data_IF_279340832404
#
_entry.id   IF_279340832404
#
_cell.length_a   1.000
_cell.length_b   1.000
_cell.length_c   1.000
_cell.angle_alpha   90.00
_cell.angle_beta   90.00
_cell.angle_gamma   90.00
#
_symmetry.space_group_name_H-M   'P 1'
#
loop_
_entity.id
_entity.type
_entity.pdbx_description
1 polymer ?
#
# COMPACT_ATOMS: atom_id res chain seq x y z
N UNK A 1 -24.55 6.08 -28.93
CA UNK A 1 -23.02 5.86 -28.38
C UNK A 1 -22.43 6.96 -27.38
N UNK A 2 -22.51 7.29 -26.29
CA UNK A 2 -22.02 8.19 -25.46
C UNK A 2 -20.58 7.45 -25.02
N UNK A 3 -19.23 7.89 -26.17
CA UNK A 3 -17.81 7.34 -25.36
C UNK A 3 -17.68 8.68 -23.98
N UNK A 4 -17.94 8.12 -22.94
CA UNK A 4 -17.17 8.50 -21.60
C UNK A 4 -15.54 9.36 -21.45
N UNK A 5 -15.16 10.68 -22.02
CA UNK A 5 -14.07 11.02 -21.99
C UNK A 5 -13.17 11.54 -20.78
N UNK A 6 -12.38 10.37 -20.36
CA UNK A 6 -12.12 10.87 -18.84
C UNK A 6 -11.22 12.16 -19.27
N UNK A 7 -11.33 13.25 -18.55
CA UNK A 7 -10.37 14.37 -18.43
C UNK A 7 -9.62 13.93 -17.08
N UNK A 8 -7.86 14.10 -17.18
CA UNK A 8 -7.03 13.93 -16.62
C UNK A 8 -6.69 15.34 -15.68
N UNK A 9 -7.16 16.07 -15.18
CA UNK A 9 -6.47 17.12 -14.35
C UNK A 9 -5.43 16.74 -13.34
N UNK A 10 -3.87 17.12 -13.50
CA UNK A 10 -3.14 16.78 -12.51
C UNK A 10 -3.47 15.84 -11.32
N UNK A 11 -2.75 14.84 -11.98
CA UNK A 11 -3.39 13.48 -11.37
C UNK A 11 -4.12 12.99 -10.59
N UNK A 12 -5.72 13.73 -10.78
CA UNK A 12 -6.68 13.68 -9.92
C UNK A 12 -7.66 12.56 -11.05
N UNK A 13 -8.48 11.65 -11.17
CA UNK A 13 -9.36 11.04 -11.51
C UNK A 13 -10.62 11.16 -11.53
N UNK A 14 -11.08 12.26 -12.08
CA UNK A 14 -12.92 13.02 -11.59
C UNK A 14 -13.71 12.02 -12.72
N UNK A 15 -14.54 11.52 -12.21
CA UNK A 15 -15.85 11.27 -12.96
C UNK A 15 -16.38 11.88 -13.80
N UNK A 16 -17.02 12.26 -15.24
CA UNK A 16 -17.65 13.83 -15.57
C UNK A 16 -19.11 13.37 -15.39
N UNK A 17 -19.45 12.87 -14.41
CA UNK A 17 -21.56 12.93 -13.65
C UNK A 17 -20.95 13.58 -12.39
N UNK A 18 -19.77 13.76 -11.78
CA UNK A 18 -19.99 14.21 -10.25
C UNK A 18 -18.71 15.18 -9.83
N UNK A 19 -18.53 16.27 -9.66
CA UNK A 19 -17.10 16.59 -9.53
C UNK A 19 -16.48 16.21 -8.10
N UNK A 20 -17.51 16.14 -7.01
CA UNK A 20 -17.67 15.45 -5.53
C UNK A 20 -16.41 14.28 -5.44
N UNK A 21 -16.42 13.44 -6.39
CA UNK A 21 -15.38 12.29 -6.59
C UNK A 21 -14.36 12.40 -7.08
N UNK A 22 -13.50 13.05 -7.28
CA UNK A 22 -12.22 13.10 -7.28
C UNK A 22 -11.39 12.39 -6.11
N UNK A 23 -11.27 11.12 -6.60
CA UNK A 23 -10.20 10.26 -6.12
C UNK A 23 -8.61 10.62 -6.11
N UNK A 24 -7.92 10.90 -5.02
CA UNK A 24 -6.98 11.51 -4.90
C UNK A 24 -6.14 9.75 -5.16
N UNK A 25 -5.70 10.37 -5.99
CA UNK A 25 -4.31 9.29 -6.60
C UNK A 25 -3.50 8.53 -5.56
N UNK A 26 -3.72 7.34 -5.20
CA UNK A 26 -2.73 7.60 -3.72
C UNK A 26 -1.67 6.39 -4.48
N UNK A 27 0.04 6.65 -4.34
CA UNK A 27 0.92 5.92 -4.57
C UNK A 27 1.78 5.61 -3.30
N UNK A 28 2.06 4.02 -3.58
CA UNK A 28 3.63 3.66 -2.59
C UNK A 28 4.17 4.01 -3.24
N UNK A 29 5.43 4.68 -2.39
CA UNK A 29 6.87 4.57 -2.47
C UNK A 29 7.78 4.39 -1.83
N UNK A 30 8.99 4.15 -2.08
CA UNK A 30 10.00 3.31 -0.72
C UNK A 30 11.54 4.89 -1.03
N UNK A 31 11.15 4.65 0.65
CA UNK A 31 12.59 5.73 0.78
C UNK A 31 13.59 5.29 0.30
N UNK A 32 14.28 6.31 -0.12
CA UNK A 32 15.87 6.06 -1.00
C UNK A 32 16.96 6.13 0.32
N UNK A 33 16.65 6.52 1.48
CA UNK A 33 17.58 6.11 2.93
C UNK A 33 17.69 4.74 2.99
N UNK A 34 18.93 4.39 2.67
CA UNK A 34 19.27 2.90 2.63
C UNK A 34 19.39 2.52 4.31
N UNK A 35 19.52 3.40 4.73
CA UNK A 35 19.00 2.61 7.04
C UNK A 35 17.84 2.81 7.14
N UNK A 36 16.64 3.52 6.08
CA UNK A 36 15.75 3.29 6.13
C UNK A 36 14.49 2.30 5.16
N UNK A 37 14.91 2.62 3.88
CA UNK A 37 14.51 1.81 2.70
C UNK A 37 12.91 0.90 3.31
N UNK A 38 11.74 2.09 3.93
CA UNK A 38 10.62 1.48 4.51
C UNK A 38 9.71 2.50 3.58
N UNK A 39 9.04 1.69 2.49
CA UNK A 39 7.62 2.11 2.34
C UNK A 39 6.59 2.53 2.73
N UNK A 40 6.44 3.96 2.17
CA UNK A 40 5.02 4.52 2.57
C UNK A 40 4.06 5.02 1.86
N UNK A 41 2.76 5.94 2.01
CA UNK A 41 1.74 6.28 1.12
C UNK A 41 1.93 7.87 1.00
N UNK A 42 1.62 8.11 -0.59
CA UNK A 42 1.81 9.67 -0.87
C UNK A 42 0.52 9.60 -1.87
N UNK A 43 0.02 10.69 -1.10
CA UNK A 43 -0.76 11.76 -1.93
C UNK A 43 -1.17 12.78 -2.25
N UNK A 44 -1.27 13.35 -3.25
CA UNK A 44 -1.83 14.88 -3.77
C UNK A 44 -2.95 15.16 -3.36
N UNK A 45 -3.13 15.83 -2.39
CA UNK A 45 -4.15 17.12 -1.48
C UNK A 45 -4.18 18.56 -2.43
N UNK A 46 -5.71 18.55 -3.00
CA UNK A 46 -5.84 20.31 -3.27
C UNK A 46 -5.60 19.71 -4.76
N UNK A 47 -7.18 20.88 -5.32
CA UNK A 47 -6.30 21.21 -6.80
C UNK A 47 -5.99 22.53 -6.72
N UNK A 48 -4.50 22.78 -6.93
CA UNK A 48 -3.89 24.07 -7.48
C UNK A 48 -4.56 24.90 -8.13
N UNK A 49 -4.54 26.33 -8.16
CA UNK A 49 -4.71 27.44 -9.56
C UNK A 49 -3.93 26.99 -10.44
N UNK A 50 -4.40 27.08 -12.28
CA UNK A 50 -3.50 27.12 -12.84
C UNK A 50 -2.53 27.98 -13.04
N UNK A 51 -1.45 27.72 -13.06
CA UNK A 51 -0.22 28.61 -13.11
C UNK A 51 0.41 28.82 -11.96
N UNK A 52 -0.10 28.19 -10.68
CA UNK A 52 0.71 28.05 -9.38
C UNK A 52 1.55 26.82 -9.35
N UNK A 53 2.54 26.43 -9.74
CA UNK A 53 3.17 25.30 -9.67
C UNK A 53 4.45 25.56 -8.69
N UNK A 54 4.41 24.89 -7.94
CA UNK A 54 5.15 25.23 -6.84
C UNK A 54 6.20 23.54 -6.85
N UNK A 55 7.42 23.92 -6.18
CA UNK A 55 8.28 22.80 -5.94
C UNK A 55 8.17 22.34 -4.84
N UNK A 56 7.34 21.14 -3.88
CA UNK A 56 7.21 20.33 -3.15
C UNK A 56 8.53 19.29 -2.56
N UNK A 57 8.39 19.01 -1.64
CA UNK A 57 9.48 18.04 -0.77
C UNK A 57 8.43 16.66 -0.72
N UNK A 58 8.54 15.60 -0.94
CA UNK A 58 7.80 14.22 -0.48
C UNK A 58 8.78 13.40 0.59
N UNK A 59 8.50 13.94 1.96
CA UNK A 59 9.43 13.41 2.78
C UNK A 59 8.65 12.12 3.35
N UNK A 60 10.23 11.29 3.59
CA UNK A 60 9.49 9.82 4.20
C UNK A 60 9.22 10.10 5.91
N UNK A 61 7.50 9.13 5.96
CA UNK A 61 7.18 9.92 7.34
C UNK A 61 7.62 9.10 8.51
N UNK A 62 9.06 8.01 8.00
CA UNK A 62 9.88 7.54 9.20
C UNK A 62 11.16 8.10 9.83
N UNK A 63 11.56 8.56 8.86
CA UNK A 63 12.85 9.32 8.81
C UNK A 63 12.82 10.78 8.57
N UNK A 64 12.54 10.88 7.92
CA UNK A 64 12.11 12.77 7.60
C UNK A 64 12.70 13.10 6.53
N UNK A 65 13.69 11.99 6.09
CA UNK A 65 14.34 12.23 4.63
C UNK A 65 13.96 12.88 3.46
N UNK A 66 13.68 13.98 2.69
CA UNK A 66 12.92 14.34 1.55
C UNK A 66 13.43 12.98 0.61
N UNK A 67 12.30 12.28 0.22
CA UNK A 67 12.91 11.22 -0.73
C UNK A 67 12.77 12.12 -2.36
N UNK A 68 12.19 12.99 -2.50
CA UNK A 68 11.96 13.52 -3.95
C UNK A 68 11.28 14.62 -4.10
N UNK A 69 11.70 15.72 -5.48
CA UNK A 69 11.24 16.79 -5.04
C UNK A 69 10.19 16.70 -6.60
N UNK A 70 9.10 17.43 -6.33
CA UNK A 70 7.92 17.07 -7.63
C UNK A 70 7.65 18.91 -7.34
N UNK A 71 7.33 19.08 -8.91
CA UNK A 71 6.44 20.23 -9.19
C UNK A 71 4.66 19.96 -9.40
N UNK A 72 4.32 20.25 -8.56
CA UNK A 72 2.51 20.41 -7.83
C UNK A 72 2.05 21.75 -8.02
N UNK A 73 0.63 21.25 -8.10
CA UNK A 73 0.02 22.67 -7.69
C UNK A 73 -1.27 22.07 -6.40
N UNK A 74 -1.14 21.35 -6.37
CA UNK A 74 -1.13 21.09 -4.79
C UNK A 74 -0.03 20.38 -3.48
N UNK A 75 -0.60 20.19 -2.44
CA UNK A 75 0.44 19.44 -1.45
C UNK A 75 0.49 18.38 -1.37
N UNK A 76 1.74 17.60 -1.21
CA UNK A 76 1.38 16.42 -0.80
C UNK A 76 1.41 15.82 1.01
N UNK A 77 0.82 14.38 0.84
CA UNK A 77 0.00 14.04 1.80
C UNK A 77 1.19 12.84 2.48
N UNK A 78 2.20 12.39 3.16
CA UNK A 78 2.99 11.17 3.43
C UNK A 78 2.28 10.65 4.15
N UNK A 79 1.92 9.31 4.62
CA UNK A 79 1.19 8.44 5.55
C UNK A 79 2.13 6.50 5.43
N UNK A 80 2.53 6.43 6.99
CA UNK A 80 2.87 5.10 7.29
C UNK A 80 1.55 3.90 6.70
N UNK A 81 1.73 2.84 6.07
CA UNK A 81 1.25 2.10 5.81
C UNK A 81 0.56 1.10 6.87
N UNK A 82 -0.46 1.01 6.79
CA UNK A 82 -1.37 0.80 7.88
C UNK A 82 -1.61 -1.25 8.21
N UNK A 83 -0.99 -1.28 9.20
CA UNK A 83 -0.71 -3.04 9.52
C UNK A 83 -2.27 -3.26 9.93
N UNK A 84 -2.97 -2.71 10.52
CA UNK A 84 -4.67 -2.74 11.56
C UNK A 84 -5.36 -2.74 9.90
N UNK A 85 -4.95 -2.38 9.12
CA UNK A 85 -6.64 -2.35 7.80
C UNK A 85 -7.14 -3.54 7.65
N UNK A 86 -8.35 -3.21 7.74
CA UNK A 86 -9.43 -4.63 8.32
C UNK A 86 -9.57 -5.05 6.35
N UNK A 87 -9.19 -6.26 6.33
CA UNK A 87 -9.46 -7.05 4.54
C UNK A 87 -10.71 -7.57 4.94
N UNK A 88 -11.21 -7.85 3.82
CA UNK A 88 -12.42 -8.71 3.36
C UNK A 88 -12.78 -8.94 2.43
N UNK A 89 -13.65 -9.86 1.99
CA UNK A 89 -13.91 -10.20 0.33
C UNK A 89 -13.54 -9.03 -1.13
N UNK A 90 -13.69 -7.83 -0.49
CA UNK A 90 -13.99 -7.03 -1.54
C UNK A 90 -12.79 -5.81 -1.34
N UNK A 91 -11.85 -6.64 -0.61
CA UNK A 91 -10.08 -6.01 -0.71
C UNK A 91 -9.55 -6.41 -2.03
N UNK A 92 -8.74 -5.64 -2.63
CA UNK A 92 -8.08 -5.89 -3.62
C UNK A 92 -6.76 -6.46 -3.25
N UNK A 93 -5.71 -6.79 -4.25
CA UNK A 93 -4.85 -7.80 -3.92
C UNK A 93 -3.78 -6.86 -3.61
N UNK A 94 -3.81 -5.29 -4.07
CA UNK A 94 -3.32 -4.21 -3.51
C UNK A 94 -3.30 -3.66 -2.32
N UNK A 95 -4.47 -4.12 -1.59
CA UNK A 95 -4.86 -3.85 -0.34
C UNK A 95 -4.10 -4.97 0.55
N UNK A 96 -4.18 -6.30 0.13
CA UNK A 96 -3.38 -7.47 0.84
C UNK A 96 -2.26 -7.24 1.07
N UNK A 97 -1.55 -6.14 -0.24
CA UNK A 97 -0.63 -6.06 -0.39
C UNK A 97 0.35 -4.82 0.68
N UNK A 98 -0.07 -4.40 0.81
CA UNK A 98 -0.01 -3.27 1.71
C UNK A 98 0.24 -3.57 2.84
N UNK A 99 -1.12 -4.34 3.34
CA UNK A 99 -1.00 -4.81 4.75
C UNK A 99 0.32 -5.66 4.99
N UNK A 100 0.31 -6.77 4.18
CA UNK A 100 1.51 -7.70 4.15
C UNK A 100 3.29 -7.05 4.32
N UNK A 101 3.38 -5.68 3.36
CA UNK A 101 4.53 -4.75 3.27
C UNK A 101 4.31 -4.13 4.92
N UNK A 102 3.38 -3.62 5.41
CA UNK A 102 3.65 -2.93 6.61
C UNK A 102 3.68 -3.90 7.76
N UNK A 103 2.99 -5.39 8.17
CA UNK A 103 4.05 -6.09 9.02
C UNK A 103 5.25 -6.35 8.89
N UNK A 104 5.56 -6.85 7.60
CA UNK A 104 6.85 -6.80 7.40
C UNK A 104 7.97 -5.67 7.59
N UNK A 105 7.42 -4.49 7.57
CA UNK A 105 8.54 -3.48 7.64
C UNK A 105 8.25 -3.09 9.48
N UNK A 106 7.73 -3.23 10.17
CA UNK A 106 7.08 -2.77 11.43
C UNK A 106 7.14 -4.31 12.53
N UNK A 107 7.93 -5.27 11.95
CA UNK A 107 8.25 -6.21 12.44
C UNK A 107 9.83 -5.85 13.73
N UNK A 108 9.26 -6.60 14.29
CA UNK A 108 10.94 -6.45 15.15
C UNK A 108 12.14 -7.38 14.71
N UNK A 109 13.55 -6.67 14.78
CA UNK A 109 14.65 -7.22 14.30
C UNK A 109 14.28 -8.89 14.54
N UNK A 110 14.94 -9.39 13.13
CA UNK A 110 14.86 -10.83 13.05
C UNK A 110 13.17 -11.36 13.35
N UNK A 111 12.49 -10.97 13.47
CA UNK A 111 10.86 -11.49 13.07
C UNK A 111 10.26 -11.18 12.12
N UNK A 112 10.83 -10.47 10.86
CA UNK A 112 10.26 -10.47 9.56
C UNK A 112 9.10 -11.52 9.21
N UNK A 113 10.25 -12.48 9.00
CA UNK A 113 9.79 -14.01 8.56
C UNK A 113 8.46 -14.54 9.30
N UNK A 114 8.52 -14.04 10.66
CA UNK A 114 7.32 -14.57 11.52
C UNK A 114 6.23 -13.81 10.95
N UNK A 115 6.58 -12.23 11.20
CA UNK A 115 4.93 -11.76 10.49
C UNK A 115 4.61 -12.10 9.46
N UNK A 116 5.20 -12.18 8.20
CA UNK A 116 5.16 -13.40 6.99
C UNK A 116 4.41 -14.52 7.07
N UNK A 117 4.38 -15.12 8.16
CA UNK A 117 3.91 -16.57 8.33
C UNK A 117 1.87 -16.12 9.52
N UNK A 118 2.40 -14.89 9.89
CA UNK A 118 1.30 -14.29 10.63
C UNK A 118 0.54 -13.84 10.18
N UNK A 119 0.93 -13.13 8.96
CA UNK A 119 -0.17 -12.75 8.05
C UNK A 119 -1.06 -13.55 6.87
N UNK A 120 0.52 -14.88 6.72
CA UNK A 120 -0.86 -16.08 5.97
C UNK A 120 -1.64 -16.96 7.06
N UNK A 121 -1.66 -16.73 8.20
CA UNK A 121 -2.63 -17.57 9.02
C UNK A 121 -3.54 -16.66 9.14
N UNK A 122 -3.55 -15.49 9.29
CA UNK A 122 -4.75 -14.40 9.85
C UNK A 122 -5.45 -14.14 8.58
N UNK A 123 -4.91 -14.33 6.99
CA UNK A 123 -5.76 -13.89 6.06
C UNK A 123 -5.69 -15.10 5.22
N UNK A 124 -5.37 -16.57 5.16
CA UNK A 124 -5.02 -17.66 4.88
C UNK A 124 -6.45 -18.45 4.24
N UNK A 125 -7.37 -18.11 4.83
CA UNK A 125 -8.74 -18.11 4.22
C UNK A 125 -9.02 -17.67 2.87
N UNK A 126 -9.09 -16.40 3.36
CA UNK A 126 -9.57 -14.99 2.39
C UNK A 126 -8.67 -15.39 0.59
N UNK A 127 -7.38 -15.32 0.99
CA UNK A 127 -6.34 -15.84 0.19
C UNK A 127 -7.20 -16.78 -0.83
N UNK A 128 -7.27 -17.95 -0.64
CA UNK A 128 -7.72 -18.69 -0.82
C UNK A 128 -9.28 -18.92 -1.56
N UNK A 129 -10.08 -18.53 -0.87
CA UNK A 129 -11.29 -18.05 -1.08
C UNK A 129 -11.29 -17.21 -2.38
N UNK A 130 -10.63 -16.30 -2.76
CA UNK A 130 -10.93 -15.21 -3.68
C UNK A 130 -9.20 -15.92 -4.89
N UNK A 131 -8.54 -17.02 -4.73
CA UNK A 131 -7.62 -17.79 -5.57
C UNK A 131 -6.79 -16.64 -5.71
N UNK A 132 -6.21 -15.87 -4.89
CA UNK A 132 -5.13 -14.78 -4.99
C UNK A 132 -3.84 -15.51 -5.47
N UNK A 133 -2.99 -15.07 -6.53
CA UNK A 133 -1.72 -15.14 -7.11
C UNK A 133 -0.85 -15.01 -5.89
N UNK A 134 0.22 -16.34 -5.01
CA UNK A 134 0.64 -15.91 -3.77
C UNK A 134 2.03 -14.96 -4.14
N UNK A 135 3.01 -15.09 -5.92
CA UNK A 135 3.71 -14.66 -6.36
C UNK A 135 3.24 -13.41 -6.44
N UNK A 136 2.32 -12.79 -7.25
CA UNK A 136 1.96 -11.79 -7.29
C UNK A 136 1.71 -10.68 -6.33
N UNK A 137 0.95 -11.66 -5.20
CA UNK A 137 1.06 -10.59 -4.02
C UNK A 137 2.35 -10.32 -3.39
N UNK A 138 3.08 -11.18 -3.34
CA UNK A 138 4.55 -10.95 -2.72
C UNK A 138 5.10 -9.67 -3.79
N UNK A 139 5.27 -10.06 -4.88
CA UNK A 139 5.70 -8.95 -5.76
C UNK A 139 4.86 -7.57 -5.76
N UNK A 140 3.32 -7.38 -5.36
CA UNK A 140 3.00 -6.23 -5.13
C UNK A 140 3.01 -5.39 -3.78
N UNK A 141 3.67 -6.31 -2.77
CA UNK A 141 4.45 -5.84 -2.05
C UNK A 141 5.44 -5.43 -1.93
N UNK A 142 6.22 -5.48 -3.28
CA UNK A 142 7.80 -4.89 -3.72
C UNK A 142 8.75 -5.69 -2.74
N UNK A 143 8.40 -7.15 -2.39
CA UNK A 143 9.12 -8.18 -1.68
C UNK A 143 9.74 -9.09 -2.25
N UNK A 144 10.91 -9.63 -1.86
CA UNK A 144 11.38 -10.60 -2.53
C UNK A 144 10.74 -11.89 -2.69
N UNK A 145 10.89 -12.48 -3.85
CA UNK A 145 10.36 -13.50 -4.46
C UNK A 145 10.71 -14.72 -3.76
N UNK A 146 11.76 -15.26 -2.60
CA UNK A 146 11.73 -15.73 -1.56
C UNK A 146 10.86 -15.94 -0.73
N UNK A 147 10.46 -15.05 -0.51
CA UNK A 147 9.47 -15.04 0.83
C UNK A 147 7.81 -15.77 -0.20
N UNK A 148 7.35 -16.09 -1.24
CA UNK A 148 6.69 -16.61 -1.49
C UNK A 148 6.76 -17.92 -0.63
N UNK A 149 7.63 -18.66 -0.47
CA UNK A 149 7.22 -20.08 0.06
C UNK A 149 6.88 -19.69 1.74
N UNK A 150 7.26 -18.60 2.18
CA UNK A 150 7.39 -18.69 3.52
C UNK A 150 5.62 -18.07 3.95
N UNK A 151 5.52 -16.83 2.86
CA UNK A 151 4.24 -16.66 2.82
C UNK A 151 3.25 -18.31 2.64
N UNK A 152 3.39 -19.11 1.47
CA UNK A 152 2.59 -20.01 1.12
C UNK A 152 2.73 -21.14 2.74
N UNK A 153 3.85 -21.38 3.45
CA UNK A 153 4.13 -21.90 4.95
C UNK A 153 2.71 -21.22 5.81
N UNK A 154 2.56 -20.03 6.33
CA UNK A 154 1.50 -19.44 6.85
C UNK A 154 0.34 -19.76 6.45
N UNK A 155 -0.04 -19.38 5.00
CA UNK A 155 -1.13 -19.69 4.61
C UNK A 155 -1.68 -21.33 4.64
N UNK A 156 -0.72 -22.54 4.62
CA UNK A 156 -0.89 -23.68 5.43
C UNK A 156 -0.94 -23.99 6.85
N UNK A 157 -0.50 -23.10 7.67
CA UNK A 157 -0.87 -22.91 8.82
C UNK A 157 -1.91 -22.63 9.40
N UNK A 158 -2.63 -21.49 8.49
CA UNK A 158 -4.33 -21.36 8.84
C UNK A 158 -5.70 -22.69 8.68
N UNK A 159 -4.89 -23.87 8.62
CA UNK A 159 -5.55 -24.61 8.58
C UNK A 159 -6.05 -25.24 10.22
N UNK A 160 -4.93 -25.48 10.79
CA UNK A 160 -4.68 -25.82 12.52
C UNK A 160 -4.55 -24.87 13.35
N UNK A 161 -4.31 -23.58 13.09
CA UNK A 161 -4.09 -22.77 14.02
C UNK A 161 -4.44 -21.52 13.78
N UNK A 162 -5.33 -20.66 15.26
CA UNK A 162 -5.93 -19.67 15.31
C UNK A 162 -5.32 -18.69 15.86
N UNK A 163 -5.15 -17.34 15.18
CA UNK A 163 -4.97 -16.47 16.09
C UNK A 163 -5.22 -16.15 17.45
N UNK A 164 -4.57 -15.80 18.61
CA UNK A 164 -5.30 -15.36 19.78
C UNK A 164 -5.30 -14.06 19.52
N UNK A 165 -6.55 -13.23 19.98
CA UNK A 165 -6.97 -12.39 20.26
C UNK A 165 -6.41 -12.03 21.49
N UNK A 166 -4.77 -10.37 21.35
CA UNK A 166 -4.63 -10.14 22.80
C UNK A 166 -5.51 -9.35 23.40
N UNK A 167 -5.78 -9.48 24.22
CA UNK A 167 -7.10 -8.46 25.56
C UNK A 167 -6.05 -7.86 25.60
#
# INVERSE_FOLDING_TARGET
>A
MFTAQWFSLGGMRCSPLNAALCTLEEKVEICSNEKCGKAFKVFVSGAGFVGGEELEDIECPYCKQTVRRERTSGTYLESKLDVHKVLNDSSSIQDFAEVLRAMYQDAPRGEQVLMIHLFGIKFGEIIRTKNLSISTLVNEARMSTNYVTELNKGIGLAKYVQLKERT
#
